data_IF_342947878598
#
_entry.id   IF_342947878598
#
_cell.length_a   1.000
_cell.length_b   1.000
_cell.length_c   1.000
_cell.angle_alpha   90.00
_cell.angle_beta   90.00
_cell.angle_gamma   90.00
#
_symmetry.space_group_name_H-M   'P 1'
#
loop_
_entity.id
_entity.type
_entity.pdbx_description
1 polymer ?
#
# COMPACT_ATOMS: atom_id res chain seq x y z
N UNK A 1 2.28 -27.80 4.80
CA UNK A 1 0.83 -27.25 4.29
C UNK A 1 0.65 -27.91 2.92
N UNK A 2 -0.62 -27.66 2.11
CA UNK A 2 -0.77 -28.24 0.76
C UNK A 2 -1.05 -26.90 0.05
N UNK A 3 -0.22 -26.99 -1.50
CA UNK A 3 -0.76 -25.33 -2.48
C UNK A 3 -1.81 -25.50 -2.91
N UNK A 4 -3.08 -24.69 -2.99
CA UNK A 4 -3.95 -24.32 -3.40
C UNK A 4 -4.30 -23.27 -4.75
N UNK A 5 -4.73 -23.50 -5.73
CA UNK A 5 -5.00 -22.44 -6.74
C UNK A 5 -6.24 -21.28 -5.88
N UNK A 6 -6.16 -20.40 -6.50
CA UNK A 6 -6.79 -19.10 -6.03
C UNK A 6 -7.01 -18.21 -7.20
N UNK A 7 -8.38 -17.71 -7.41
CA UNK A 7 -8.27 -16.70 -8.89
C UNK A 7 -8.90 -15.82 -8.67
N UNK A 8 -9.26 -15.28 -7.03
CA UNK A 8 -10.20 -14.16 -6.39
C UNK A 8 -9.76 -13.92 -4.83
N UNK A 9 -9.37 -12.71 -4.31
CA UNK A 9 -9.02 -12.40 -2.96
C UNK A 9 -9.96 -11.46 -2.57
N UNK A 10 -10.82 -11.52 -1.35
CA UNK A 10 -11.72 -10.63 -1.18
C UNK A 10 -12.88 -10.69 -2.12
N UNK A 11 -13.22 -11.61 -2.74
CA UNK A 11 -14.22 -11.59 -3.73
C UNK A 11 -14.00 -10.92 -4.56
N UNK A 12 -12.90 -10.33 -4.89
CA UNK A 12 -12.30 -9.41 -6.02
C UNK A 12 -11.22 -10.75 -6.93
N UNK A 13 -11.73 -10.84 -8.45
CA UNK A 13 -10.60 -10.89 -9.22
C UNK A 13 -9.65 -11.12 -9.91
N UNK A 14 -8.64 -11.93 -9.33
CA UNK A 14 -7.33 -11.83 -9.46
C UNK A 14 -6.89 -11.85 -10.73
N UNK A 15 -5.89 -10.88 -11.78
CA UNK A 15 -4.82 -10.50 -12.70
C UNK A 15 -4.14 -10.61 -12.73
N UNK A 16 -3.25 -11.14 -13.57
CA UNK A 16 -1.81 -11.12 -13.62
C UNK A 16 -1.81 -9.62 -14.93
N UNK A 17 -0.71 -8.97 -14.45
CA UNK A 17 -0.98 -7.49 -15.69
C UNK A 17 0.37 -7.79 -16.44
N UNK A 18 1.26 -8.54 -16.14
CA UNK A 18 2.41 -8.47 -16.82
C UNK A 18 3.16 -9.47 -17.94
N UNK A 19 1.68 -10.11 -18.70
CA UNK A 19 1.57 -10.95 -20.13
C UNK A 19 2.00 -10.35 -20.76
N UNK A 20 1.48 -8.86 -20.97
CA UNK A 20 1.40 -8.40 -22.71
C UNK A 20 2.04 -6.91 -22.11
N UNK A 21 2.60 -6.34 -22.79
CA UNK A 21 3.16 -4.65 -23.34
C UNK A 21 2.41 -3.59 -22.87
N UNK A 22 2.06 -2.86 -22.41
CA UNK A 22 1.07 -1.89 -22.23
C UNK A 22 -0.64 -2.18 -21.14
N UNK A 23 -0.09 -3.69 -21.03
CA UNK A 23 -1.44 -3.53 -19.64
C UNK A 23 -1.08 -3.27 -18.39
N UNK A 24 0.10 -2.90 -18.09
CA UNK A 24 0.27 -2.76 -16.48
C UNK A 24 -0.01 -1.90 -15.93
N UNK A 25 -0.78 -1.88 -14.87
CA UNK A 25 -2.00 -1.25 -14.00
C UNK A 25 -3.00 -0.44 -14.79
N UNK A 26 -3.32 -1.17 -16.29
CA UNK A 26 -4.86 -0.68 -16.75
C UNK A 26 -5.59 -2.04 -17.28
N UNK A 27 -5.24 -2.96 -16.89
CA UNK A 27 -5.89 -4.68 -17.84
C UNK A 27 -5.33 -6.06 -17.23
N UNK A 28 -5.19 -6.95 -17.25
CA UNK A 28 -4.50 -7.96 -17.09
C UNK A 28 -5.80 -9.40 -17.42
N UNK A 29 -5.09 -10.37 -17.10
CA UNK A 29 -5.29 -11.63 -17.64
C UNK A 29 -5.88 -12.53 -16.77
N UNK A 30 -7.11 -13.17 -16.60
CA UNK A 30 -7.28 -14.03 -15.43
C UNK A 30 -6.24 -14.81 -14.75
N UNK A 31 -5.89 -14.85 -13.80
CA UNK A 31 -4.95 -15.40 -12.90
C UNK A 31 -5.18 -15.96 -11.86
N UNK A 32 -4.83 -17.51 -12.20
CA UNK A 32 -5.20 -18.26 -10.98
C UNK A 32 -3.52 -19.00 -10.49
N UNK A 33 -3.29 -18.59 -9.73
CA UNK A 33 -1.58 -19.16 -9.32
C UNK A 33 -1.59 -20.29 -8.26
N UNK A 34 -0.57 -20.80 -8.06
CA UNK A 34 -0.17 -21.68 -6.87
C UNK A 34 -0.16 -20.82 -5.38
N UNK A 35 -0.75 -21.14 -4.62
CA UNK A 35 -0.56 -20.29 -3.40
C UNK A 35 -0.28 -21.58 -2.24
N UNK A 36 0.41 -21.13 -1.34
CA UNK A 36 0.54 -22.08 0.04
C UNK A 36 -0.95 -22.01 0.82
N UNK A 37 -1.82 -22.78 1.29
CA UNK A 37 -3.08 -22.41 2.10
C UNK A 37 -3.20 -21.64 3.20
N UNK A 38 -2.12 -21.70 4.01
CA UNK A 38 -1.68 -20.57 4.82
C UNK A 38 -1.48 -19.63 4.79
N UNK A 39 -0.90 -19.01 3.66
CA UNK A 39 -0.45 -17.65 3.08
C UNK A 39 -1.60 -17.07 2.16
N UNK A 40 -2.42 -18.22 1.81
CA UNK A 40 -3.71 -17.87 1.18
C UNK A 40 -4.88 -17.07 1.90
N UNK A 41 -4.81 -17.77 2.74
CA UNK A 41 -5.90 -17.34 4.10
C UNK A 41 -5.53 -15.86 4.84
N UNK A 42 -3.92 -15.45 4.95
CA UNK A 42 -3.30 -14.50 5.69
C UNK A 42 -3.84 -13.43 4.22
N UNK A 43 -3.47 -13.64 3.14
CA UNK A 43 -3.85 -12.52 1.79
C UNK A 43 -5.14 -12.54 1.69
N UNK A 44 -6.61 -13.17 1.87
CA UNK A 44 -7.88 -12.95 1.97
C UNK A 44 -8.26 -12.22 2.75
N UNK A 45 -7.51 -12.56 4.15
CA UNK A 45 -7.42 -11.38 5.79
C UNK A 45 -7.05 -10.34 4.83
N UNK A 46 -5.47 -10.03 4.67
CA UNK A 46 -5.07 -8.67 4.29
C UNK A 46 -6.34 -7.77 3.03
N UNK A 47 -6.80 -8.77 1.84
CA UNK A 47 -7.15 -7.98 0.67
C UNK A 47 -8.59 -7.21 1.28
N UNK A 48 -9.58 -8.49 1.92
CA UNK A 48 -10.75 -7.72 2.78
C UNK A 48 -10.77 -6.66 3.63
N UNK A 49 -9.42 -6.17 4.71
CA UNK A 49 -9.36 -5.29 4.92
C UNK A 49 -8.95 -4.06 4.35
N UNK A 50 -7.67 -4.31 2.83
CA UNK A 50 -7.45 -3.28 2.01
C UNK A 50 -8.93 -2.61 1.39
N UNK A 51 -9.84 -3.79 0.73
CA UNK A 51 -11.36 -3.24 -0.03
C UNK A 51 -11.88 -2.57 1.00
N UNK A 52 -12.16 -2.93 3.02
CA UNK A 52 -13.29 -2.42 3.23
C UNK A 52 -12.54 -0.84 3.77
N UNK A 53 -11.09 -0.59 4.16
CA UNK A 53 -10.30 0.32 4.20
C UNK A 53 -10.67 1.52 2.76
N UNK A 54 -10.11 0.86 2.14
CA UNK A 54 -10.55 1.66 0.23
C UNK A 54 -11.69 2.32 0.35
N UNK A 55 -12.43 1.46 0.57
CA UNK A 55 -14.40 2.10 0.45
C UNK A 55 -14.64 2.89 1.55
N UNK A 56 -14.13 2.34 2.71
CA UNK A 56 -14.05 3.39 4.20
C UNK A 56 -13.84 4.36 3.99
N UNK A 57 -12.63 5.13 3.94
CA UNK A 57 -11.75 5.69 4.22
C UNK A 57 -11.58 6.65 2.56
N UNK A 58 -11.18 6.32 1.44
CA UNK A 58 -10.98 7.06 0.16
C UNK A 58 -11.63 6.85 -0.44
N UNK A 59 -13.51 6.11 -0.47
CA UNK A 59 -14.15 6.05 -1.31
C UNK A 59 -14.03 4.84 -2.57
N UNK A 60 -12.59 4.46 -2.35
CA UNK A 60 -12.67 3.88 -3.74
C UNK A 60 -13.17 2.23 -3.56
N UNK A 61 -13.54 1.75 -4.50
CA UNK A 61 -14.19 0.26 -4.56
C UNK A 61 -13.39 -0.20 -5.15
N UNK A 62 -12.24 -1.61 -5.18
CA UNK A 62 -12.03 -2.37 -5.68
C UNK A 62 -13.01 -3.23 -6.48
N UNK A 63 -12.50 -3.43 -7.86
CA UNK A 63 -13.51 -4.14 -8.43
C UNK A 63 -12.34 -5.60 -8.82
N UNK A 64 -11.42 -5.35 -8.83
CA UNK A 64 -10.32 -6.32 -9.94
C UNK A 64 -8.79 -5.56 -9.00
N UNK A 65 -7.98 -7.29 -8.98
CA UNK A 65 -6.78 -7.05 -7.91
C UNK A 65 -6.08 -7.31 -9.46
N UNK A 66 -5.03 -6.45 -9.27
CA UNK A 66 -4.04 -6.60 -10.71
C UNK A 66 -2.14 -7.50 -9.91
N UNK A 67 -1.81 -8.39 -10.09
CA UNK A 67 -0.67 -9.03 -9.56
C UNK A 67 0.99 -9.32 -10.48
N UNK A 68 1.76 -9.00 -9.82
CA UNK A 68 2.76 -9.45 -10.93
C UNK A 68 2.85 -10.67 -10.45
N UNK A 69 2.66 -11.55 -10.08
CA UNK A 69 3.24 -13.08 -9.54
C UNK A 69 2.78 -13.56 -8.37
N UNK A 70 2.55 -14.59 -7.58
CA UNK A 70 2.52 -15.30 -6.65
C UNK A 70 3.45 -16.31 -6.39
N UNK A 71 3.27 -17.65 -7.46
CA UNK A 71 4.32 -18.60 -7.30
C UNK A 71 5.39 -17.79 -8.68
N UNK A 72 6.42 -18.77 -8.13
CA UNK A 72 7.58 -18.93 -9.31
C UNK A 72 8.02 -20.58 -9.76
N UNK A 73 7.75 -21.02 -11.02
CA UNK A 73 8.35 -22.13 -11.53
C UNK A 73 9.14 -22.40 -10.98
N UNK A 74 10.41 -23.70 -10.58
CA UNK A 74 11.68 -24.23 -10.52
C UNK A 74 11.81 -24.38 -9.08
N UNK A 75 13.10 -24.67 -8.55
CA UNK A 75 13.59 -24.97 -7.68
C UNK A 75 14.54 -23.89 -6.75
N UNK A 76 14.00 -23.07 -5.94
CA UNK A 76 14.91 -21.88 -5.24
C UNK A 76 14.03 -21.75 -4.03
N UNK A 77 15.28 -20.89 -3.43
CA UNK A 77 14.95 -20.22 -1.09
C UNK A 77 13.95 -19.39 -1.44
N UNK A 78 13.85 -18.83 -2.74
CA UNK A 78 12.88 -17.60 -2.57
C UNK A 78 11.40 -17.86 -2.31
N UNK A 79 10.76 -17.30 -1.46
CA UNK A 79 9.22 -16.95 -1.19
C UNK A 79 8.43 -17.67 -2.02
N UNK A 80 8.38 -17.04 -3.19
CA UNK A 80 7.73 -17.22 -4.64
C UNK A 80 8.06 -19.05 -4.81
N UNK A 81 9.05 -19.30 -4.73
CA UNK A 81 9.36 -20.92 -4.70
C UNK A 81 8.84 -21.50 -4.26
N UNK A 82 7.91 -21.00 -2.93
CA UNK A 82 7.59 -21.74 -1.47
C UNK A 82 6.29 -21.37 -2.06
N UNK A 83 5.71 -20.52 -3.19
CA UNK A 83 4.23 -20.16 -2.87
C UNK A 83 3.78 -19.27 -2.24
N UNK A 84 4.85 -18.42 -1.35
CA UNK A 84 4.82 -17.69 0.16
C UNK A 84 4.83 -16.40 -0.06
N UNK A 85 4.72 -15.66 -1.47
CA UNK A 85 5.28 -14.41 -1.64
C UNK A 85 4.23 -13.62 -2.91
N UNK A 86 3.47 -12.45 -2.63
CA UNK A 86 2.65 -11.97 -3.92
C UNK A 86 3.41 -10.98 -4.18
N UNK A 87 3.34 -9.94 -5.30
CA UNK A 87 3.69 -9.11 -6.06
C UNK A 87 2.25 -8.33 -6.56
N UNK A 88 1.86 -7.03 -5.58
CA UNK A 88 0.80 -6.59 -5.92
C UNK A 88 0.84 -5.13 -6.87
N UNK A 89 0.08 -5.30 -8.02
CA UNK A 89 1.16 -4.07 -9.07
C UNK A 89 0.06 -3.00 -9.05
N UNK A 90 -1.48 -3.28 -8.74
CA UNK A 90 -1.89 -2.88 -8.93
C UNK A 90 -3.90 -2.91 -8.71
N UNK A 91 -4.81 -1.30 -8.47
CA UNK A 91 -6.31 -2.07 -8.17
C UNK A 91 -7.02 -1.67 -9.38
N UNK A 92 -7.81 -2.07 -9.85
CA UNK A 92 -9.05 -1.34 -10.64
C UNK A 92 -10.18 -1.15 -10.19
N UNK A 93 -10.68 -0.09 -9.92
CA UNK A 93 -11.95 0.11 -9.59
C UNK A 93 -13.10 0.30 -9.92
N UNK A 94 -14.33 0.27 -9.50
CA UNK A 94 -15.55 -0.12 -10.15
C UNK A 94 -16.25 1.66 -10.87
N UNK A 95 -15.36 2.50 -10.50
CA UNK A 95 -15.64 3.84 -11.28
C UNK A 95 -14.87 3.76 -12.39
N UNK A 96 -13.82 2.99 -13.09
CA UNK A 96 -13.11 3.03 -14.20
C UNK A 96 -12.05 3.23 -13.77
N UNK A 97 -11.92 4.07 -12.70
CA UNK A 97 -10.08 4.39 -12.42
C UNK A 97 -9.38 3.54 -11.87
N UNK A 98 -8.27 3.48 -11.63
CA UNK A 98 -7.15 2.95 -10.90
C UNK A 98 -6.19 3.26 -10.18
N UNK A 99 -5.76 2.51 -9.35
CA UNK A 99 -4.12 2.85 -8.67
C UNK A 99 -2.90 1.73 -9.02
N UNK A 100 -1.66 2.79 -9.65
CA UNK A 100 -0.87 1.65 -9.81
C UNK A 100 0.50 2.02 -9.14
N UNK A 101 1.16 0.92 -8.65
CA UNK A 101 2.80 0.74 -7.39
C UNK A 101 3.11 1.91 -8.01
N UNK A 102 3.78 1.82 -9.26
CA UNK A 102 4.56 2.86 -9.67
C UNK A 102 4.37 4.56 -9.52
N UNK A 103 3.00 4.69 -9.43
CA UNK A 103 2.48 6.08 -9.52
C UNK A 103 2.88 6.69 -7.76
N UNK A 104 3.49 5.56 -7.03
CA UNK A 104 3.83 6.35 -5.46
C UNK A 104 4.06 7.67 -5.30
N UNK A 105 5.47 8.62 -6.27
CA UNK A 105 5.48 9.98 -6.07
C UNK A 105 4.46 10.96 -6.15
N UNK A 106 2.91 10.20 -7.46
CA UNK A 106 1.96 10.84 -7.69
C UNK A 106 0.40 11.28 -6.63
N UNK A 107 0.71 9.85 -5.95
CA UNK A 107 -0.43 9.29 -5.06
C UNK A 107 0.19 8.85 -3.48
N UNK A 108 1.35 9.83 -3.17
CA UNK A 108 1.82 8.85 -1.91
C UNK A 108 0.96 8.31 -0.45
N UNK A 109 -0.23 9.40 -0.60
CA UNK A 109 -1.65 8.99 0.17
C UNK A 109 -1.97 7.54 0.21
N UNK A 110 -2.75 7.33 -1.23
CA UNK A 110 -3.10 5.94 -1.35
C UNK A 110 -1.97 4.83 -1.38
N UNK A 111 -0.95 5.04 -1.75
CA UNK A 111 0.26 4.41 -1.73
C UNK A 111 0.71 4.11 0.09
N UNK A 112 0.81 4.84 0.68
CA UNK A 112 1.23 4.97 1.79
C UNK A 112 0.15 3.76 2.52
N UNK A 113 -1.15 4.26 2.65
CA UNK A 113 -2.71 3.91 3.07
C UNK A 113 -2.61 1.91 3.01
N UNK A 114 -2.13 1.96 1.54
CA UNK A 114 -2.01 0.42 1.05
C UNK A 114 -0.81 -0.24 2.00
N UNK A 115 0.11 0.27 1.82
CA UNK A 115 1.41 -0.24 2.86
C UNK A 115 0.90 -0.76 4.15
N UNK A 116 0.25 0.45 4.79
CA UNK A 116 0.11 0.12 6.17
C UNK A 116 -0.65 -1.06 6.03
N UNK A 117 -1.73 -0.88 5.50
CA UNK A 117 -2.37 -2.35 5.90
C UNK A 117 -1.65 -3.43 5.58
N UNK A 118 -0.91 -3.84 4.34
CA UNK A 118 -0.12 -4.93 4.32
C UNK A 118 1.02 -5.11 5.12
N UNK A 119 1.65 -4.18 5.62
CA UNK A 119 2.33 -4.24 7.34
C UNK A 119 1.29 -4.54 8.53
N UNK A 120 0.17 -4.88 8.03
CA UNK A 120 -0.40 -5.35 9.35
C UNK A 120 -0.48 -6.70 9.53
N UNK A 121 -0.18 -7.49 8.15
CA UNK A 121 -0.59 -8.89 8.11
C UNK A 121 1.11 -9.58 7.74
N UNK A 122 1.73 -8.76 7.40
CA UNK A 122 2.93 -9.30 6.69
C UNK A 122 4.29 -8.83 7.30
N UNK A 123 5.10 -9.58 7.85
CA UNK A 123 6.30 -8.96 8.44
C UNK A 123 7.30 -8.77 7.08
N UNK A 124 7.21 -8.84 6.18
CA UNK A 124 8.10 -8.19 5.43
C UNK A 124 7.24 -7.67 3.94
N UNK A 125 7.41 -6.79 3.48
CA UNK A 125 7.00 -5.23 2.68
C UNK A 125 8.02 -4.80 2.33
N UNK A 126 7.92 -4.74 1.02
CA UNK A 126 9.06 -4.45 0.10
C UNK A 126 8.69 -3.15 -0.89
N UNK A 127 8.94 -2.34 -1.12
CA UNK A 127 8.29 -1.04 -1.52
C UNK A 127 8.90 -0.28 -2.70
N UNK A 128 8.63 1.00 -2.86
CA UNK A 128 8.80 1.72 -3.97
C UNK A 128 10.32 2.41 -3.76
N UNK A 129 10.84 2.79 -2.47
CA UNK A 129 11.92 3.20 -2.08
C UNK A 129 13.00 2.15 -1.77
N UNK A 130 12.39 1.23 -1.38
CA UNK A 130 13.58 0.00 -0.96
C UNK A 130 14.29 -0.16 -2.11
N UNK A 131 14.35 -0.85 -3.43
CA UNK A 131 15.26 -0.40 -4.03
C UNK A 131 14.64 -0.91 -5.87
N UNK A 132 15.07 -0.34 -7.06
CA UNK A 132 14.73 -0.18 -8.55
C UNK A 132 13.75 -1.52 -8.97
N UNK A 133 14.26 -2.62 -7.94
CA UNK A 133 13.21 -4.05 -8.72
C UNK A 133 12.14 -3.69 -8.23
N UNK A 134 11.97 -3.32 -7.14
CA UNK A 134 10.35 -2.88 -6.42
C UNK A 134 9.64 -1.51 -6.30
N UNK A 135 9.99 -0.67 -7.52
CA UNK A 135 9.23 0.32 -7.45
C UNK A 135 7.99 0.26 -8.22
N UNK A 136 7.79 -1.00 -9.02
CA UNK A 136 6.71 -1.30 -9.67
C UNK A 136 5.57 -2.24 -9.18
N UNK A 137 5.74 -2.66 -7.59
CA UNK A 137 5.00 -3.40 -7.05
C UNK A 137 5.28 -3.56 -5.34
N UNK A 138 4.40 -3.76 -4.97
CA UNK A 138 5.22 -4.16 -3.37
C UNK A 138 4.98 -6.17 -3.23
N UNK A 139 5.82 -6.41 -2.45
CA UNK A 139 6.24 -7.82 -2.55
C UNK A 139 6.15 -7.60 -1.13
N UNK A 140 5.13 -8.73 -0.61
CA UNK A 140 4.55 -8.81 0.60
C UNK A 140 5.03 -10.86 0.94
N UNK A 141 5.52 -11.06 1.83
CA UNK A 141 5.37 -13.03 2.29
C UNK A 141 5.25 -13.22 3.72
N UNK A 142 4.76 -14.04 4.03
CA UNK A 142 4.77 -14.72 5.95
C UNK A 142 6.07 -15.28 6.24
N UNK A 143 7.29 -14.92 5.35
CA UNK A 143 8.46 -15.58 5.91
C UNK A 143 9.40 -15.19 7.45
N UNK A 144 8.46 -13.84 7.67
CA UNK A 144 8.90 -13.35 8.90
C UNK A 144 7.45 -12.69 9.80
N UNK A 145 7.75 -12.74 11.35
CA UNK A 145 6.42 -12.47 11.88
C UNK A 145 6.10 -10.53 12.08
N UNK A 146 4.77 -10.44 11.60
CA UNK A 146 4.12 -9.23 12.16
C UNK A 146 4.55 -8.44 13.64
N UNK A 147 5.64 -7.38 13.11
CA UNK A 147 6.18 -7.01 14.06
C UNK A 147 7.55 -5.96 13.24
N UNK A 148 7.58 -4.66 14.43
CA UNK A 148 8.69 -3.62 13.77
C UNK A 148 9.64 -4.00 14.06
N UNK A 149 10.74 -3.54 13.29
CA UNK A 149 12.27 -4.22 13.36
C UNK A 149 13.36 -2.67 12.88
N UNK A 150 13.83 -1.94 13.73
CA UNK A 150 14.60 -0.60 13.12
C UNK A 150 15.60 -0.98 12.45
N UNK A 151 16.35 -2.06 12.61
CA UNK A 151 17.33 -2.53 11.59
C UNK A 151 16.84 -3.07 9.76
N UNK A 152 15.65 -2.85 9.77
CA UNK A 152 15.03 -3.61 8.92
C UNK A 152 15.00 -2.26 7.90
N UNK A 153 15.50 -2.02 6.68
CA UNK A 153 15.50 -1.23 5.61
C UNK A 153 14.16 -0.58 5.68
N UNK A 154 13.18 -1.33 4.99
CA UNK A 154 11.71 -1.22 4.24
C UNK A 154 11.10 -0.92 5.61
N UNK A 155 11.24 -1.50 6.99
CA UNK A 155 10.59 -0.85 7.75
C UNK A 155 10.82 0.55 8.21
N UNK A 156 12.16 1.14 7.89
CA UNK A 156 12.70 2.55 8.46
C UNK A 156 12.05 3.34 7.40
N UNK A 157 12.30 2.88 5.71
CA UNK A 157 11.86 3.80 4.71
C UNK A 157 10.51 4.04 4.66
N UNK A 158 9.03 3.07 5.48
CA UNK A 158 7.80 3.00 5.43
C UNK A 158 7.63 4.45 6.24
N UNK A 159 8.26 4.28 7.53
CA UNK A 159 8.17 4.86 8.56
C UNK A 159 8.70 6.80 8.23
N UNK A 160 9.75 6.79 7.56
CA UNK A 160 10.06 7.85 6.79
C UNK A 160 9.24 8.81 5.88
N UNK A 161 8.96 7.70 4.93
CA UNK A 161 7.83 7.89 4.31
C UNK A 161 6.83 8.75 4.90
N UNK A 162 6.09 7.83 5.66
CA UNK A 162 4.77 8.37 6.48
C UNK A 162 5.19 9.61 7.09
N UNK A 163 5.96 9.92 8.24
CA UNK A 163 6.28 10.64 8.40
C UNK A 163 6.48 12.43 7.01
N UNK A 164 7.25 11.95 6.53
CA UNK A 164 7.44 13.10 5.35
C UNK A 164 6.25 13.38 4.70
N UNK A 165 5.19 12.28 3.85
CA UNK A 165 4.06 12.66 3.24
C UNK A 165 2.85 12.56 3.66
N UNK A 166 2.86 11.90 4.79
CA UNK A 166 1.43 11.84 5.32
C UNK A 166 1.25 13.05 6.30
N UNK A 167 2.50 13.11 6.99
CA UNK A 167 2.36 13.91 8.21
C UNK A 167 2.92 15.16 8.15
N UNK A 168 3.72 15.41 7.00
CA UNK A 168 4.77 16.35 6.59
C UNK A 168 5.48 17.12 7.37
N UNK A 169 6.54 15.99 7.95
CA UNK A 169 7.04 16.80 8.92
C UNK A 169 8.67 16.39 7.92
N UNK A 170 9.10 17.17 8.28
CA UNK A 170 10.78 17.63 7.63
C UNK A 170 11.76 15.98 7.90
N UNK A 171 11.87 14.96 7.19
CA UNK A 171 12.98 14.03 7.75
C UNK A 171 13.85 13.77 6.85
N UNK A 172 14.71 13.05 6.93
CA UNK A 172 15.55 12.11 5.83
C UNK A 172 15.35 10.98 5.43
N UNK A 173 15.16 10.29 4.15
CA UNK A 173 14.17 8.86 3.86
C UNK A 173 15.29 8.02 3.12
N UNK A 174 16.40 7.73 3.91
CA UNK A 174 17.73 6.68 3.53
C UNK A 174 17.68 5.69 3.88
N UNK A 175 16.41 5.21 4.97
CA UNK A 175 16.20 4.05 5.13
C UNK A 175 16.91 3.33 6.02
N UNK A 176 17.66 4.47 7.17
CA UNK A 176 18.88 3.86 8.34
C UNK A 176 17.76 4.99 9.73
N UNK A 177 17.72 3.72 10.32
CA UNK A 177 17.24 4.18 11.78
C UNK A 177 18.10 5.11 12.57
N UNK A 178 18.25 6.39 12.42
CA UNK A 178 19.06 7.25 13.46
C UNK A 178 18.10 8.02 14.32
N UNK A 179 19.00 8.74 14.71
CA UNK A 179 18.46 9.82 16.27
C UNK A 179 17.38 10.81 15.40
N UNK A 180 17.42 10.76 14.13
CA UNK A 180 16.29 11.63 13.94
C UNK A 180 15.09 11.05 13.73
N UNK A 181 15.11 10.02 12.88
CA UNK A 181 14.10 8.63 12.40
C UNK A 181 13.64 8.42 13.96
N UNK A 182 14.04 8.26 15.00
CA UNK A 182 13.44 8.05 16.34
C UNK A 182 13.08 8.95 17.15
N UNK A 183 13.38 9.89 16.96
CA UNK A 183 12.82 11.46 17.75
C UNK A 183 11.72 11.61 16.82
N UNK A 184 11.31 11.32 15.48
CA UNK A 184 10.03 12.07 14.56
C UNK A 184 9.03 10.82 14.96
N UNK A 185 9.51 9.07 15.35
CA UNK A 185 8.49 8.43 15.31
C UNK A 185 8.34 8.03 16.76
N UNK A 186 8.56 8.41 17.68
CA UNK A 186 8.22 9.11 19.35
C UNK A 186 7.67 10.54 19.12
N UNK A 187 7.60 11.06 18.37
CA UNK A 187 6.93 12.23 18.27
C UNK A 187 5.47 12.48 17.80
N UNK A 188 5.37 11.30 16.77
CA UNK A 188 4.58 10.76 15.64
C UNK A 188 3.39 9.98 16.95
N UNK A 189 4.05 8.98 17.38
CA UNK A 189 3.56 7.79 18.38
C UNK A 189 3.17 8.99 19.81
N UNK A 190 3.61 9.98 20.48
CA UNK A 190 3.10 10.56 21.04
C UNK A 190 2.03 11.02 20.71
N UNK A 191 1.95 11.59 19.24
CA UNK A 191 0.46 12.59 18.64
C UNK A 191 -0.45 11.59 18.93
N UNK A 192 -0.47 10.43 18.44
CA UNK A 192 -1.43 9.86 17.90
C UNK A 192 -1.52 8.94 19.76
N UNK A 193 -1.33 8.97 20.63
CA UNK A 193 -1.27 8.35 21.65
C UNK A 193 -0.82 6.62 22.14
N UNK A 194 -0.18 6.35 21.46
CA UNK A 194 0.58 5.16 20.89
C UNK A 194 1.62 4.62 21.88
N UNK A 195 1.44 3.60 22.37
CA UNK A 195 3.27 3.25 22.95
C UNK A 195 4.08 2.77 21.91
N UNK A 196 5.42 2.18 22.74
CA UNK A 196 6.60 1.59 22.57
C UNK A 196 6.36 0.84 21.13
N UNK A 197 6.23 0.99 19.70
CA UNK A 197 6.13 0.13 18.59
C UNK A 197 6.90 -1.14 18.75
N UNK A 198 8.17 -1.92 19.54
CA UNK A 198 8.61 -2.58 19.89
C UNK A 198 7.21 -3.61 20.07
N UNK A 199 6.48 -2.85 20.84
CA UNK A 199 5.10 -3.97 21.13
C UNK A 199 4.47 -4.75 19.82
N UNK A 200 4.14 -5.31 19.30
CA UNK A 200 3.67 -5.29 18.22
C UNK A 200 1.99 -4.87 18.01
N UNK A 201 1.23 -4.88 18.92
CA UNK A 201 -0.17 -4.20 19.11
C UNK A 201 0.44 -2.75 19.07
N UNK A 202 1.28 -2.26 19.68
CA UNK A 202 1.65 -0.66 19.60
C UNK A 202 1.87 -0.59 18.35
N UNK A 203 2.74 -1.22 17.02
CA UNK A 203 2.92 -1.76 15.82
C UNK A 203 2.09 -1.29 14.54
N UNK A 204 0.69 -2.57 15.58
CA UNK A 204 -0.28 -2.48 14.83
C UNK A 204 -1.54 -1.46 14.63
N UNK A 205 -1.18 -0.60 16.03
CA UNK A 205 -2.31 0.25 16.18
C UNK A 205 -1.25 1.83 15.46
N UNK A 206 0.01 1.94 15.20
CA UNK A 206 0.21 2.89 14.26
C UNK A 206 0.21 2.84 12.83
N UNK A 207 -0.11 1.44 12.12
CA UNK A 207 -0.04 1.25 11.24
C UNK A 207 -1.72 1.36 11.07
N UNK A 208 -2.95 0.97 11.49
CA UNK A 208 -4.08 0.82 12.10
C UNK A 208 -4.23 2.68 11.49
N UNK A 209 -3.94 3.61 12.46
CA UNK A 209 -3.82 4.74 12.65
C UNK A 209 -3.65 5.33 10.78
N UNK A 210 -2.15 5.15 10.57
CA UNK A 210 -1.40 5.44 9.06
C UNK A 210 -2.31 5.16 8.32
N UNK A 211 -2.88 4.02 7.92
CA UNK A 211 -4.21 3.48 6.58
C UNK A 211 -4.89 4.54 6.76
N UNK A 212 -5.83 4.63 7.54
CA UNK A 212 -7.01 5.84 8.37
C UNK A 212 -6.20 7.18 7.80
N UNK A 213 -5.53 7.70 8.40
CA UNK A 213 -5.27 9.28 8.20
C UNK A 213 -4.80 9.46 6.53
N UNK A 214 -3.91 8.31 6.27
CA UNK A 214 -3.58 8.16 4.74
C UNK A 214 -4.44 8.40 3.43
N UNK A 215 -5.19 7.94 3.71
CA UNK A 215 -6.68 6.93 2.96
C UNK A 215 -7.96 8.32 3.17
N UNK A 216 -7.59 8.81 4.20
CA UNK A 216 -8.60 10.09 4.45
C UNK A 216 -8.11 11.11 3.87
N UNK A 217 -7.12 11.46 3.87
CA UNK A 217 -6.46 12.29 2.78
C UNK A 217 -6.31 12.04 1.47
N UNK A 218 -6.25 11.14 0.78
CA UNK A 218 -6.36 10.25 -0.61
C UNK A 218 -7.84 11.20 -0.69
N UNK A 219 -8.76 10.93 -0.16
CA UNK A 219 -9.99 11.47 -0.41
C UNK A 219 -10.70 12.47 -0.15
N UNK A 220 -9.40 13.45 0.67
CA UNK A 220 -9.88 15.06 0.58
C UNK A 220 -8.83 15.71 -1.07
N UNK A 221 -8.14 15.07 -1.42
CA UNK A 221 -7.41 15.54 -2.69
C UNK A 221 -8.31 15.12 -4.06
N UNK A 222 -8.95 13.90 -4.02
CA UNK A 222 -9.98 13.80 -5.41
C UNK A 222 -11.09 14.09 -5.13
N UNK A 223 -11.72 14.63 -3.62
CA UNK A 223 -12.76 15.21 -3.84
C UNK A 223 -13.54 16.61 -3.24
N UNK A 224 -11.59 17.34 -3.74
CA UNK A 224 -12.10 18.92 -3.68
C UNK A 224 -11.26 18.97 -5.40
N UNK A 225 -12.42 18.82 -6.09
CA UNK A 225 -12.06 19.58 -7.54
C UNK A 225 -12.79 21.44 -6.68
N UNK A 226 -11.57 22.09 -6.39
CA UNK A 226 -12.17 23.49 -5.92
C UNK A 226 -12.81 24.12 -7.66
N UNK A 227 -14.30 23.90 -7.46
CA UNK A 227 -14.79 25.14 -8.03
C UNK A 227 -14.36 26.60 -7.76
N UNK A 228 -13.06 26.77 -8.59
CA UNK A 228 -13.26 27.85 -8.58
C UNK A 228 -14.31 29.03 -9.03
N UNK A 229 -15.04 29.48 -8.18
CA UNK A 229 -16.41 30.13 -8.22
C UNK A 229 -15.63 31.58 -9.61
N UNK A 230 -15.99 31.50 -10.19
CA UNK A 230 -15.90 32.50 -11.04
C UNK A 230 -15.74 33.78 -10.65
N UNK A 231 -14.49 33.98 -10.51
CA UNK A 231 -14.10 35.79 -10.11
C UNK A 231 -14.70 36.69 -11.16
N UNK A 232 -15.45 37.64 -10.07
CA UNK A 232 -16.28 38.52 -11.01
C UNK A 232 -15.90 40.32 -11.01
N UNK A 233 -15.32 40.63 -11.66
CA UNK A 233 -14.77 42.03 -11.35
C UNK A 233 -15.50 42.86 -10.63
N UNK A 234 -14.95 43.23 -9.23
CA UNK A 234 -15.64 44.08 -8.33
C UNK A 234 -16.24 45.14 -8.44
N UNK A 235 -15.76 45.81 -9.55
CA UNK A 235 -16.07 47.08 -10.52
C UNK A 235 -17.07 47.01 -11.50
N UNK A 236 -17.41 46.41 -12.42
CA UNK A 236 -18.35 45.94 -14.04
C UNK A 236 -19.12 44.75 -13.52
N UNK A 237 -19.02 43.61 -12.45
CA UNK A 237 -19.85 42.53 -12.82
C UNK A 237 -19.25 41.64 -13.49
N UNK A 238 -18.85 41.96 -14.57
CA UNK A 238 -18.15 40.50 -15.45
C UNK A 238 -17.57 39.07 -14.81
N UNK A 239 -17.59 38.28 -15.63
CA UNK A 239 -16.79 37.06 -14.87
C UNK A 239 -14.90 37.71 -15.44
N UNK A 240 -13.84 37.33 -14.74
CA UNK A 240 -12.53 37.55 -15.26
C UNK A 240 -12.13 35.97 -15.64
N UNK A 241 -11.67 36.26 -17.02
CA UNK A 241 -11.22 35.15 -17.53
C UNK A 241 -9.85 34.85 -17.31
#
# INVERSE_FOLDING_TARGET
>A
MADIRIDNLAGKPLLYDRSVTGHYGVAGVPFSPFIESGFAAECEACFTEVVDKLKQFAGLKVDKILSGGVSRAGSGSSLHHQNRAFDLDAFLFDDGSNWVTDTFPQRPQLYLGIEAILRRHFGTVLSYDYNRAHQDHFHFDNGTSVKFKSAAKSHVIFLQNVISLIYQTPIGRDGVWGPQTDGEVRALRSRLGIGPISDTSNWKALLEAIAKDALENEKATTGDLEVLEPEFCLTCGQLIE
#
